data_IF_670604439469
#
_entry.id   IF_670604439469
#
_cell.length_a   1.000
_cell.length_b   1.000
_cell.length_c   1.000
_cell.angle_alpha   90.00
_cell.angle_beta   90.00
_cell.angle_gamma   90.00
#
_symmetry.space_group_name_H-M   'P 1'
#
loop_
_entity.id
_entity.type
_entity.pdbx_description
1 polymer ?
#
# COMPACT_ATOMS: atom_id res chain seq x y z
N UNK A 1 6.90 -15.37 16.26
CA UNK A 1 6.68 -15.29 15.26
C UNK A 1 7.77 -15.74 14.19
N UNK A 2 7.38 -16.35 12.92
CA UNK A 2 8.75 -16.06 11.58
C UNK A 2 8.76 -14.86 10.71
N UNK A 3 7.96 -13.99 11.28
CA UNK A 3 7.77 -12.04 10.18
C UNK A 3 6.95 -11.36 10.96
N UNK A 4 7.58 -10.07 11.03
CA UNK A 4 7.11 -8.96 11.46
C UNK A 4 5.75 -8.11 9.95
N UNK A 5 4.36 -8.84 10.26
CA UNK A 5 3.39 -8.52 8.94
C UNK A 5 2.92 -6.82 9.06
N UNK A 6 3.17 -6.11 8.33
CA UNK A 6 2.93 -4.57 8.73
C UNK A 6 1.45 -4.41 7.61
N UNK A 7 0.66 -3.92 7.74
CA UNK A 7 -0.56 -3.85 6.84
C UNK A 7 -0.63 -2.17 6.86
N UNK A 8 -0.71 -2.27 5.39
CA UNK A 8 -1.65 -0.89 5.15
C UNK A 8 -3.00 -0.62 5.35
N UNK A 9 -2.83 0.63 5.74
CA UNK A 9 -4.63 1.18 6.40
C UNK A 9 -4.91 2.43 5.65
N UNK A 10 -6.04 2.10 4.51
CA UNK A 10 -6.66 3.08 4.06
C UNK A 10 -7.66 3.86 4.98
N UNK A 11 -7.99 5.05 5.06
CA UNK A 11 -9.02 5.73 6.22
C UNK A 11 -9.77 6.46 5.56
N UNK A 12 -9.92 5.90 4.17
CA UNK A 12 -11.37 6.76 3.10
C UNK A 12 -12.83 5.84 3.55
N UNK A 13 -12.87 5.25 5.09
CA UNK A 13 -14.28 5.01 5.38
C UNK A 13 -15.11 5.93 5.89
N UNK A 14 -14.88 7.42 5.74
CA UNK A 14 -15.89 8.67 6.53
C UNK A 14 -15.84 9.56 5.75
N UNK A 15 -16.36 10.19 5.27
CA UNK A 15 -16.97 11.25 4.36
C UNK A 15 -15.89 12.38 4.45
N UNK A 16 -15.44 13.23 3.52
CA UNK A 16 -14.94 14.60 3.43
C UNK A 16 -15.61 15.50 2.39
N UNK A 17 -15.47 16.66 2.82
CA UNK A 17 -15.90 17.26 1.94
C UNK A 17 -15.26 18.04 0.73
N UNK A 18 -13.42 17.19 0.49
CA UNK A 18 -13.28 17.25 -0.91
C UNK A 18 -14.37 16.30 -1.61
N UNK A 19 -14.24 14.81 -0.87
CA UNK A 19 -14.51 13.87 -1.87
C UNK A 19 -16.47 13.95 -1.93
N UNK A 20 -16.87 14.65 -1.40
CA UNK A 20 -18.45 15.22 -1.30
C UNK A 20 -18.32 15.88 -2.59
N UNK A 21 -17.97 16.82 -2.84
CA UNK A 21 -18.09 17.90 -3.61
C UNK A 21 -17.97 17.34 -5.47
N UNK A 22 -17.56 16.11 -5.31
CA UNK A 22 -17.02 15.33 -7.03
C UNK A 22 -17.95 14.05 -6.70
N UNK A 23 -18.28 13.23 -5.40
CA UNK A 23 -18.52 12.42 -6.08
C UNK A 23 -20.08 11.98 -4.58
N UNK A 24 -20.52 13.02 -4.72
CA UNK A 24 -21.87 13.25 -3.96
C UNK A 24 -21.76 12.90 -2.35
N UNK A 25 -22.74 13.75 -1.81
CA UNK A 25 -22.76 13.78 -0.40
C UNK A 25 -22.79 12.68 0.49
N UNK A 26 -21.61 12.39 1.34
CA UNK A 26 -21.37 10.99 2.30
C UNK A 26 -20.87 10.16 1.27
N UNK A 27 -20.00 10.38 0.60
CA UNK A 27 -19.26 9.49 -0.12
C UNK A 27 -18.00 8.84 0.54
N UNK A 28 -18.01 7.65 0.47
CA UNK A 28 -16.75 6.89 1.30
C UNK A 28 -16.40 6.00 0.20
N UNK A 29 -15.16 5.20 0.65
CA UNK A 29 -15.12 4.00 -0.52
C UNK A 29 -16.16 2.98 -0.54
N UNK A 30 -17.44 3.07 0.42
CA UNK A 30 -18.19 1.39 0.68
C UNK A 30 -18.95 2.10 -0.74
N UNK A 31 -19.47 3.40 -1.18
CA UNK A 31 -20.66 3.91 -2.65
C UNK A 31 -19.65 2.77 -3.44
N UNK A 32 -18.74 2.68 -3.47
CA UNK A 32 -18.19 1.83 -4.76
C UNK A 32 -17.74 0.58 -4.28
N UNK A 33 -17.73 0.03 -3.73
CA UNK A 33 -17.65 -1.11 -3.45
C UNK A 33 -19.24 -1.76 -3.22
N UNK A 34 -19.96 -1.05 -2.49
CA UNK A 34 -21.80 -1.58 -2.96
C UNK A 34 -22.54 -1.24 -3.69
N UNK A 35 -21.86 -0.47 -5.05
CA UNK A 35 -22.17 -0.29 -6.14
C UNK A 35 -21.64 -1.35 -7.07
N UNK A 36 -20.37 -2.03 -6.62
CA UNK A 36 -19.79 -2.93 -7.84
C UNK A 36 -20.64 -4.19 -8.41
N UNK A 37 -21.13 -4.44 -9.33
CA UNK A 37 -21.80 -5.85 -9.91
C UNK A 37 -20.70 -6.65 -11.00
N UNK A 38 -21.18 -8.05 -10.67
CA UNK A 38 -20.23 -8.70 -11.40
C UNK A 38 -19.91 -8.86 -12.85
N UNK A 39 -18.71 -8.70 -13.48
CA UNK A 39 -18.69 -8.77 -14.40
C UNK A 39 -17.78 -9.64 -15.37
N UNK A 40 -18.62 -10.49 -15.08
CA UNK A 40 -18.43 -12.32 -15.79
C UNK A 40 -19.37 -13.17 -14.59
N UNK A 41 -19.28 -14.33 -14.91
CA UNK A 41 -19.53 -15.52 -14.25
C UNK A 41 -18.84 -15.81 -13.32
N UNK A 42 -19.03 -16.07 -11.76
CA UNK A 42 -18.56 -16.39 -10.89
C UNK A 42 -17.40 -15.16 -10.42
N UNK A 43 -17.65 -13.51 -10.39
CA UNK A 43 -17.24 -13.05 -10.13
C UNK A 43 -17.68 -12.60 -8.97
N UNK A 44 -16.82 -12.51 -8.16
CA UNK A 44 -16.97 -12.44 -6.85
C UNK A 44 -17.24 -10.50 -6.71
N UNK A 45 -18.42 -10.29 -6.85
CA UNK A 45 -18.81 -8.64 -6.47
C UNK A 45 -20.39 -8.08 -6.51
N UNK A 46 -20.71 -7.34 -5.77
CA UNK A 46 -20.34 -6.69 -4.58
C UNK A 46 -19.87 -7.28 -3.65
N UNK A 47 -18.47 -7.08 -2.93
CA UNK A 47 -17.98 -7.49 -1.26
C UNK A 47 -18.46 -6.93 -0.31
N UNK A 48 -19.21 -8.38 0.10
CA UNK A 48 -20.09 -7.41 1.87
C UNK A 48 -18.83 -8.38 2.57
N UNK A 49 -18.32 -7.07 3.21
CA UNK A 49 -18.12 -7.63 5.17
C UNK A 49 -18.99 -8.46 5.63
N UNK A 50 -18.41 -9.18 6.66
CA UNK A 50 -19.24 -9.29 6.96
C UNK A 50 -19.28 -9.15 9.18
N UNK A 51 -17.98 -9.06 9.67
CA UNK A 51 -18.35 -8.72 11.29
C UNK A 51 -18.10 -7.26 11.24
N UNK A 52 -17.05 -5.89 10.83
CA UNK A 52 -17.11 -5.47 11.03
C UNK A 52 -18.49 -4.38 10.20
N UNK A 53 -19.13 -4.82 9.14
CA UNK A 53 -20.04 -4.37 8.76
C UNK A 53 -19.61 -3.05 7.54
N UNK A 54 -20.64 -2.75 7.16
CA UNK A 54 -20.25 -0.90 6.68
C UNK A 54 -20.13 0.21 7.32
N UNK A 55 -18.51 -0.07 8.00
CA UNK A 55 -18.49 0.91 9.12
C UNK A 55 -18.11 2.37 8.86
N UNK A 56 -18.00 2.98 9.47
CA UNK A 56 -17.38 4.81 9.49
C UNK A 56 -16.22 4.59 10.63
N UNK A 57 -15.17 4.88 9.83
CA UNK A 57 -13.76 5.02 10.92
C UNK A 57 -13.52 6.43 11.98
N UNK A 58 -14.71 7.09 11.84
CA UNK A 58 -14.88 7.90 13.07
C UNK A 58 -15.26 7.60 14.10
N UNK A 59 -15.84 6.05 14.08
CA UNK A 59 -16.15 5.25 15.38
C UNK A 59 -15.11 4.55 15.62
N UNK A 60 -14.49 4.84 17.43
CA UNK A 60 -13.88 4.28 18.17
C UNK A 60 -13.54 2.55 18.14
N UNK A 61 -14.74 2.38 18.66
CA UNK A 61 -14.98 0.94 18.77
C UNK A 61 -14.79 -0.05 17.34
N UNK A 62 -15.09 0.98 15.91
CA UNK A 62 -14.26 -0.19 14.72
C UNK A 62 -13.24 -0.43 14.73
N UNK A 63 -12.34 0.79 15.06
CA UNK A 63 -10.77 1.22 15.16
C UNK A 63 -10.06 -0.37 16.12
N UNK A 64 -10.67 -0.28 17.37
CA UNK A 64 -10.74 -1.18 18.45
C UNK A 64 -10.83 -2.73 17.83
N UNK A 65 -11.86 -3.02 17.09
CA UNK A 65 -12.68 -4.30 17.14
C UNK A 65 -11.43 -4.53 15.59
N UNK A 66 -10.74 -3.35 14.59
CA UNK A 66 -10.21 -3.82 13.70
C UNK A 66 -8.55 -4.12 14.15
N UNK A 67 -7.92 -3.58 15.03
CA UNK A 67 -7.09 -3.61 15.84
C UNK A 67 -6.68 -5.40 16.31
N UNK A 68 -7.93 -5.16 16.93
CA UNK A 68 -8.49 -7.12 17.96
C UNK A 68 -8.24 -8.16 16.82
N UNK A 69 -8.96 -7.40 16.01
CA UNK A 69 -8.77 -8.72 14.69
C UNK A 69 -7.45 -8.94 14.11
N UNK A 70 -6.76 -8.02 13.84
CA UNK A 70 -5.02 -8.09 12.96
C UNK A 70 -4.55 -8.54 14.01
N UNK A 71 -4.27 -7.97 16.11
CA UNK A 71 -3.24 -8.67 16.65
C UNK A 71 -3.85 -10.18 16.66
N UNK A 72 -4.98 -11.24 16.71
CA UNK A 72 -5.02 -12.23 16.74
C UNK A 72 -4.71 -13.12 15.76
N UNK A 73 -4.53 -11.94 14.48
CA UNK A 73 -3.89 -12.73 13.20
C UNK A 73 -2.39 -12.74 12.85
N UNK A 74 -1.78 -12.24 14.22
CA UNK A 74 -0.38 -11.99 14.32
C UNK A 74 -0.13 -10.67 13.59
N UNK A 75 -0.69 -9.60 12.90
CA UNK A 75 -0.36 -8.60 12.17
C UNK A 75 0.69 -8.00 13.15
N UNK A 76 1.67 -7.36 13.15
CA UNK A 76 2.21 -6.56 14.31
C UNK A 76 1.95 -4.84 14.32
N UNK A 77 1.14 -4.50 13.49
CA UNK A 77 0.94 -2.82 13.48
C UNK A 77 0.06 -2.12 11.89
N UNK A 78 0.01 -1.62 12.02
CA UNK A 78 -0.84 -0.84 11.03
C UNK A 78 -0.14 0.35 10.31
N UNK A 79 -0.45 0.51 9.24
CA UNK A 79 0.90 1.33 8.22
C UNK A 79 -0.24 2.45 7.47
N UNK A 80 -0.82 3.66 8.39
CA UNK A 80 -1.47 4.29 7.70
C UNK A 80 -1.37 4.92 6.58
N UNK A 81 -2.05 4.90 5.60
CA UNK A 81 -1.81 6.30 4.66
C UNK A 81 -1.96 7.56 5.24
N UNK A 82 -1.32 8.64 4.77
CA UNK A 82 -0.96 9.81 5.73
C UNK A 82 -0.91 10.64 4.05
N UNK A 83 -1.88 11.33 4.47
CA UNK A 83 -2.16 12.86 3.14
C UNK A 83 -1.62 14.07 3.28
N UNK A 84 0.22 14.33 2.94
CA UNK A 84 0.39 15.52 3.07
C UNK A 84 0.50 16.06 1.55
N UNK A 85 -0.10 17.40 1.54
CA UNK A 85 -0.09 17.67 0.30
C UNK A 85 0.84 18.90 -0.02
N UNK A 86 1.23 19.02 1.00
CA UNK A 86 2.28 20.58 0.98
C UNK A 86 1.62 21.95 1.76
N UNK A 87 1.82 22.85 2.36
CA UNK A 87 1.71 23.94 3.16
C UNK A 87 0.58 23.73 3.85
N UNK A 88 0.81 22.96 4.53
CA UNK A 88 -0.12 22.26 5.74
C UNK A 88 -1.30 21.27 5.66
N UNK A 89 -1.39 21.26 4.27
CA UNK A 89 -3.24 20.89 3.54
C UNK A 89 -3.38 19.06 3.61
N UNK A 90 -3.67 18.67 4.43
CA UNK A 90 -4.03 17.30 4.72
C UNK A 90 -5.38 17.27 4.13
N UNK A 91 -5.62 15.77 4.13
CA UNK A 91 -6.85 15.08 3.90
C UNK A 91 -7.00 13.35 4.64
N UNK A 92 -8.01 12.82 5.21
CA UNK A 92 -8.41 12.18 5.83
C UNK A 92 -7.36 11.99 6.74
N UNK A 93 -7.02 12.79 7.85
CA UNK A 93 -5.83 12.47 8.96
C UNK A 93 -6.80 12.22 10.20
N UNK A 94 -7.90 12.14 10.17
CA UNK A 94 -8.91 12.56 11.61
C UNK A 94 -9.06 10.67 12.43
N UNK A 95 -9.07 9.68 11.49
CA UNK A 95 -9.02 8.33 12.42
C UNK A 95 -7.53 8.08 12.52
N UNK A 96 -6.28 8.41 12.32
CA UNK A 96 -5.17 8.66 12.54
C UNK A 96 -4.73 9.43 13.96
N UNK A 97 -5.42 10.89 13.76
CA UNK A 97 -5.49 11.94 15.15
C UNK A 97 -6.06 11.06 16.10
N UNK A 98 -7.30 10.51 15.87
CA UNK A 98 -8.15 10.22 16.75
C UNK A 98 -6.98 8.81 17.86
N UNK A 99 -6.22 8.14 16.96
CA UNK A 99 -5.49 6.92 17.52
C UNK A 99 -4.45 7.42 18.18
N UNK A 100 -3.77 8.40 18.14
CA UNK A 100 -2.55 9.31 18.27
C UNK A 100 -3.23 10.13 19.58
N UNK A 101 -3.88 11.08 19.65
CA UNK A 101 -4.80 11.81 20.65
C UNK A 101 -5.11 10.73 22.08
N UNK A 102 -6.09 9.82 21.62
CA UNK A 102 -6.85 8.85 22.51
C UNK A 102 -5.75 8.05 23.51
N UNK A 103 -5.00 7.49 22.32
CA UNK A 103 -4.12 6.83 22.61
C UNK A 103 -4.96 4.93 22.49
N UNK A 104 -6.10 5.39 21.65
CA UNK A 104 -6.72 4.00 21.20
C UNK A 104 -6.84 3.82 19.83
N UNK A 105 -6.79 2.22 19.46
CA UNK A 105 -6.32 1.47 19.98
C UNK A 105 -4.72 1.10 20.57
N UNK A 106 -4.95 0.52 21.76
CA UNK A 106 -3.37 0.18 22.15
C UNK A 106 -2.46 -0.89 20.95
N UNK A 107 -2.49 -0.69 19.55
CA UNK A 107 -1.99 -1.13 18.51
C UNK A 107 -1.29 -0.70 17.98
N UNK A 108 0.27 -1.23 17.37
CA UNK A 108 1.63 -1.16 16.96
C UNK A 108 0.80 0.32 15.45
N UNK A 109 1.33 1.28 15.31
CA UNK A 109 1.42 1.60 14.10
C UNK A 109 2.76 2.35 13.30
N UNK A 110 2.63 2.90 12.02
CA UNK A 110 3.42 3.94 11.28
C UNK A 110 2.92 4.32 10.12
N UNK A 111 3.33 4.99 9.51
CA UNK A 111 2.49 6.28 8.83
C UNK A 111 3.82 5.87 6.95
N UNK A 112 2.92 5.92 6.24
CA UNK A 112 2.77 6.00 4.74
C UNK A 112 2.64 7.18 4.21
N UNK A 113 3.93 8.05 3.80
CA UNK A 113 3.62 9.24 2.96
C UNK A 113 2.71 8.85 1.53
N UNK A 114 1.24 9.22 1.53
CA UNK A 114 0.75 8.92 -0.29
C UNK A 114 0.95 10.15 -1.02
N UNK A 115 2.14 10.51 -1.38
CA UNK A 115 2.96 11.79 -1.85
C UNK A 115 2.51 12.15 -2.94
N UNK A 116 1.11 11.44 -4.01
CA UNK A 116 0.85 11.98 -5.33
C UNK A 116 -0.70 12.77 -4.99
N UNK A 117 -1.06 13.34 -6.55
CA UNK A 117 -1.65 14.48 -6.73
C UNK A 117 -3.27 13.23 -6.54
N UNK A 118 -4.30 13.72 -6.36
CA UNK A 118 -5.79 13.30 -6.03
C UNK A 118 -6.48 14.15 -6.98
N UNK A 119 -6.96 13.30 -7.74
CA UNK A 119 -7.72 13.67 -9.25
C UNK A 119 -8.97 12.60 -9.70
N UNK A 120 -9.72 13.12 -10.45
CA UNK A 120 -10.86 12.51 -10.64
C UNK A 120 -10.72 11.43 -11.66
N UNK A 121 -9.18 11.01 -11.86
CA UNK A 121 -8.78 10.06 -12.80
C UNK A 121 -8.86 8.89 -13.14
N UNK A 122 -9.59 7.98 -13.46
CA UNK A 122 -9.86 6.17 -13.27
C UNK A 122 -10.74 6.56 -12.47
N UNK A 123 -11.51 7.09 -11.85
CA UNK A 123 -12.88 7.30 -11.04
C UNK A 123 -13.81 8.07 -11.57
N UNK A 124 -13.88 8.53 -12.87
CA UNK A 124 -14.94 9.13 -14.13
C UNK A 124 -14.27 8.64 -15.72
N UNK A 125 -15.54 7.97 -15.75
CA UNK A 125 -15.23 7.44 -17.14
C UNK A 125 -15.51 8.60 -18.70
N UNK A 126 -15.77 9.54 -18.41
CA UNK A 126 -16.60 10.44 -19.13
C UNK A 126 -16.67 12.13 -18.96
N UNK A 127 -15.67 12.25 -17.97
CA UNK A 127 -15.56 13.62 -17.62
C UNK A 127 -13.86 14.13 -17.75
N UNK A 128 -13.54 15.64 -17.79
CA UNK A 128 -12.19 16.02 -17.99
C UNK A 128 -11.70 15.77 -16.42
N UNK A 129 -10.60 15.46 -16.47
CA UNK A 129 -9.99 15.13 -15.17
C UNK A 129 -9.13 16.41 -14.19
N UNK A 130 -10.51 16.56 -12.93
CA UNK A 130 -10.27 17.33 -11.95
C UNK A 130 -9.13 17.10 -10.94
N UNK A 131 -8.61 17.80 -10.45
CA UNK A 131 -7.15 17.93 -9.47
C UNK A 131 -8.23 18.17 -8.09
N UNK A 132 -8.27 17.11 -7.29
CA UNK A 132 -9.13 17.17 -5.99
C UNK A 132 -8.22 17.97 -4.58
N UNK A 133 -6.62 17.23 -4.87
CA UNK A 133 -6.06 17.77 -3.84
C UNK A 133 -4.84 17.77 -4.84
N UNK A 134 -4.08 18.92 -4.86
CA UNK A 134 -2.36 18.66 -5.75
C UNK A 134 -1.35 18.46 -4.55
N UNK A 135 -0.50 17.61 -4.94
CA UNK A 135 0.91 17.27 -4.33
C UNK A 135 1.55 18.01 -4.94
N UNK A 136 2.08 18.77 -3.67
CA UNK A 136 3.44 19.70 -4.16
C UNK A 136 4.30 19.64 -3.04
N UNK A 137 5.82 19.97 -3.18
CA UNK A 137 6.35 20.13 -2.03
C UNK A 137 7.35 21.30 -2.48
N UNK A 138 7.07 22.56 -1.35
CA UNK A 138 7.43 23.45 -1.07
C UNK A 138 8.80 23.94 -0.48
N UNK A 139 9.41 23.21 0.04
CA UNK A 139 10.68 23.30 0.91
C UNK A 139 10.83 23.64 1.66
N UNK A 140 11.99 23.56 2.44
CA UNK A 140 12.31 22.88 3.73
C UNK A 140 11.18 23.77 4.94
N UNK A 141 10.67 24.70 4.77
CA UNK A 141 9.40 25.05 5.99
C UNK A 141 8.55 24.26 5.52
N UNK A 142 7.87 23.70 4.69
CA UNK A 142 6.72 22.62 4.95
C UNK A 142 7.18 21.36 5.19
N UNK A 143 9.07 21.24 4.77
CA UNK A 143 9.20 19.95 5.61
C UNK A 143 9.59 19.71 7.09
N UNK A 144 9.77 21.28 7.22
CA UNK A 144 9.69 21.14 8.60
C UNK A 144 8.55 20.96 9.52
N UNK A 145 7.45 21.52 9.08
CA UNK A 145 5.71 21.54 9.41
C UNK A 145 5.80 20.31 9.26
N UNK A 146 5.43 19.27 8.41
CA UNK A 146 5.46 18.37 8.41
C UNK A 146 6.06 17.17 9.31
N UNK A 147 6.99 17.62 9.48
CA UNK A 147 8.33 16.75 10.55
C UNK A 147 7.55 17.40 12.04
N UNK A 148 7.06 18.58 12.13
CA UNK A 148 6.32 18.45 13.51
C UNK A 148 4.90 18.21 13.49
N UNK A 149 4.47 17.84 12.46
CA UNK A 149 2.83 17.15 12.76
C UNK A 149 3.13 15.64 12.78
N UNK A 150 3.96 15.07 12.41
CA UNK A 150 4.86 13.96 12.65
C UNK A 150 5.47 13.35 14.16
N UNK A 151 6.00 14.14 14.43
CA UNK A 151 6.67 14.14 15.57
C UNK A 151 6.11 13.58 16.98
N UNK A 152 4.75 13.88 17.14
CA UNK A 152 3.85 13.55 18.26
C UNK A 152 4.01 11.67 18.30
N UNK A 153 3.62 11.33 16.98
CA UNK A 153 3.46 10.29 16.28
C UNK A 153 4.83 9.18 16.95
N UNK A 154 5.89 9.87 16.17
CA UNK A 154 7.33 9.21 16.51
C UNK A 154 7.94 8.95 17.63
N UNK A 155 7.07 9.82 18.86
CA UNK A 155 7.76 9.69 19.78
C UNK A 155 6.56 8.60 20.96
N UNK A 156 5.41 8.18 20.61
CA UNK A 156 4.54 7.31 20.75
C UNK A 156 5.14 6.02 20.70
N UNK A 157 5.03 4.98 21.91
CA UNK A 157 5.80 3.99 22.18
C UNK A 157 4.94 2.80 21.40
N UNK A 158 4.03 3.18 20.91
CA UNK A 158 3.48 2.10 19.85
C UNK A 158 4.46 2.65 18.02
N UNK A 159 4.33 3.73 17.48
CA UNK A 159 5.29 3.53 16.55
C UNK A 159 6.39 2.87 16.39
N UNK A 160 6.01 2.07 15.74
CA UNK A 160 7.11 0.73 14.74
C UNK A 160 8.29 1.63 14.38
N UNK A 161 9.14 0.70 14.34
CA UNK A 161 10.80 1.09 14.43
C UNK A 161 11.49 0.15 13.87
N UNK A 162 12.40 0.42 13.59
CA UNK A 162 13.69 -0.64 12.61
C UNK A 162 15.03 0.37 13.62
N UNK A 163 15.55 -0.31 14.00
CA UNK A 163 16.89 -0.63 14.49
C UNK A 163 16.55 0.76 15.72
N UNK A 164 15.76 1.10 16.04
CA UNK A 164 15.41 1.95 16.38
C UNK A 164 14.86 3.38 16.06
N UNK A 165 15.02 3.57 15.40
CA UNK A 165 14.39 4.52 14.75
C UNK A 165 12.76 4.59 13.96
N UNK A 166 12.43 5.38 13.79
CA UNK A 166 10.68 5.26 13.55
C UNK A 166 10.26 4.86 12.25
N UNK A 167 9.56 4.39 12.03
CA UNK A 167 9.97 3.58 10.34
C UNK A 167 8.84 4.52 9.85
N UNK A 168 8.82 5.33 8.85
CA UNK A 168 8.44 5.59 7.34
C UNK A 168 8.44 5.86 6.40
N UNK A 169 7.31 5.35 5.60
CA UNK A 169 6.95 4.87 4.26
C UNK A 169 6.90 6.40 3.38
N UNK A 170 7.62 5.99 2.26
CA UNK A 170 7.13 7.00 0.81
C UNK A 170 6.56 6.25 -0.28
N UNK A 171 5.15 6.88 -0.55
CA UNK A 171 4.92 5.85 -1.96
C UNK A 171 5.26 6.17 -2.90
N UNK A 172 5.81 7.20 -3.52
CA UNK A 172 6.17 7.41 -5.11
C UNK A 172 7.43 8.84 -4.64
N UNK A 173 8.39 7.92 -4.34
CA UNK A 173 9.95 8.67 -4.14
C UNK A 173 10.54 8.83 -5.31
N UNK A 174 9.89 8.71 -6.91
CA UNK A 174 10.46 9.10 -7.64
C UNK A 174 10.21 10.46 -8.37
N UNK A 175 9.17 10.62 -7.93
CA UNK A 175 7.98 11.79 -8.59
C UNK A 175 8.60 12.97 -7.66
N UNK A 176 9.24 12.72 -6.19
CA UNK A 176 9.92 13.96 -5.47
C UNK A 176 11.04 14.38 -5.64
N UNK A 177 11.01 15.22 -6.24
CA UNK A 177 12.74 15.52 -7.13
C UNK A 177 13.49 15.78 -6.01
N UNK A 178 13.23 16.34 -4.83
CA UNK A 178 14.29 16.88 -3.77
C UNK A 178 13.86 16.02 -2.72
N UNK A 179 13.27 14.54 -2.72
CA UNK A 179 13.26 13.63 -1.78
C UNK A 179 14.86 13.16 -1.17
N UNK A 180 16.20 13.79 -1.52
CA UNK A 180 17.35 13.56 -0.68
C UNK A 180 17.09 14.53 0.20
N UNK A 181 17.16 15.67 -0.53
CA UNK A 181 17.07 16.95 0.69
C UNK A 181 16.03 16.90 1.88
N UNK A 182 14.60 16.35 1.62
CA UNK A 182 13.87 15.86 2.33
C UNK A 182 14.05 14.92 3.64
N UNK A 183 14.75 13.76 3.03
CA UNK A 183 15.71 12.90 4.06
C UNK A 183 16.30 13.11 5.10
N UNK A 184 17.59 14.03 4.30
CA UNK A 184 18.29 14.97 4.87
C UNK A 184 17.69 15.82 6.26
N UNK A 185 16.88 16.61 5.93
CA UNK A 185 16.26 17.23 6.68
C UNK A 185 15.39 16.57 7.82
N UNK A 186 14.80 15.66 7.11
CA UNK A 186 14.22 14.53 8.81
C UNK A 186 15.04 14.19 9.32
N UNK A 187 16.22 13.67 9.28
CA UNK A 187 16.90 12.70 9.81
C UNK A 187 17.75 13.82 10.64
N UNK A 188 18.07 15.39 10.12
CA UNK A 188 18.50 16.02 11.26
C UNK A 188 17.54 16.73 12.35
N UNK A 189 16.72 16.94 11.64
CA UNK A 189 15.16 17.16 13.16
C UNK A 189 15.12 15.98 13.60
N UNK A 190 15.37 15.09 13.63
CA UNK A 190 14.79 13.35 14.78
C UNK A 190 16.04 13.89 15.27
N UNK A 191 17.51 13.74 14.98
CA UNK A 191 18.14 14.06 16.04
C UNK A 191 18.42 15.09 16.70
N UNK A 192 17.98 16.14 16.59
CA UNK A 192 17.42 17.79 17.60
C UNK A 192 16.36 17.34 18.38
N UNK A 193 15.47 16.46 18.11
CA UNK A 193 14.55 15.78 18.99
C UNK A 193 14.69 15.06 19.53
N UNK A 194 15.46 14.28 19.99
CA UNK A 194 16.06 13.24 20.54
C UNK A 194 15.84 11.68 20.08
N UNK A 195 15.56 11.73 18.76
CA UNK A 195 15.64 10.57 18.14
C UNK A 195 16.92 10.32 17.88
N UNK A 196 16.88 8.48 17.61
CA UNK A 196 18.13 7.80 16.42
C UNK A 196 18.09 8.25 15.14
N UNK A 197 17.34 8.75 14.49
CA UNK A 197 16.77 9.24 13.48
C UNK A 197 15.84 8.80 13.12
N UNK A 198 15.25 9.00 11.28
CA UNK A 198 14.14 7.91 10.97
C UNK A 198 14.65 6.90 9.60
N UNK A 199 14.20 6.00 10.17
CA UNK A 199 14.53 4.55 9.11
C UNK A 199 13.17 4.88 8.23
N UNK A 200 13.84 5.42 6.87
CA UNK A 200 13.21 5.64 5.45
C UNK A 200 12.45 4.36 4.46
N UNK A 201 11.59 4.29 4.00
CA UNK A 201 11.03 3.13 3.24
C UNK A 201 10.55 3.27 2.20
N UNK A 202 11.60 3.04 0.84
CA UNK A 202 10.51 3.74 -0.41
C UNK A 202 9.66 2.61 -0.61
N UNK A 203 8.24 2.85 -1.41
CA UNK A 203 7.74 1.77 -1.86
C UNK A 203 8.07 2.16 -3.42
N UNK A 204 8.63 0.49 -3.90
CA UNK A 204 9.21 0.34 -5.65
C UNK A 204 8.14 -0.93 -5.92
N UNK A 205 8.00 -0.26 -7.21
CA UNK A 205 7.47 -1.21 -8.22
C UNK A 205 8.77 -2.00 -8.56
N UNK A 206 9.22 -3.10 -8.78
CA UNK A 206 10.00 -3.86 -9.41
C UNK A 206 10.54 -3.85 -10.56
N UNK A 207 9.49 -3.01 -11.17
CA UNK A 207 9.54 -3.25 -13.06
C UNK A 207 9.33 -1.51 -13.15
N UNK A 208 9.81 -0.37 -12.17
CA UNK A 208 9.82 0.77 -12.76
C UNK A 208 10.28 1.18 -13.63
N UNK A 209 9.49 1.81 -14.64
CA UNK A 209 10.07 2.39 -16.12
C UNK A 209 10.63 3.91 -15.62
N UNK A 210 10.78 4.89 -14.71
CA UNK A 210 10.79 5.89 -14.32
C UNK A 210 12.25 5.46 -13.30
N UNK A 211 13.43 6.30 -13.57
CA UNK A 211 14.14 6.15 -12.50
C UNK A 211 14.88 7.64 -12.12
N UNK A 212 15.04 8.08 -11.16
CA UNK A 212 16.11 9.42 -10.64
C UNK A 212 17.37 9.79 -10.03
N UNK A 213 18.36 10.35 -10.87
CA UNK A 213 19.39 10.14 -10.60
C UNK A 213 19.71 11.49 -9.44
N UNK A 214 21.24 11.23 -8.65
CA UNK A 214 21.17 11.73 -7.75
C UNK A 214 21.56 13.27 -8.05
N UNK A 215 21.34 13.87 -8.88
CA UNK A 215 20.80 15.28 -9.59
C UNK A 215 19.54 15.44 -9.66
N UNK A 216 18.79 14.61 -9.20
CA UNK A 216 17.37 14.77 -9.40
C UNK A 216 16.44 14.59 -10.83
N UNK A 217 17.37 14.40 -12.14
CA UNK A 217 16.59 14.23 -13.24
C UNK A 217 15.98 13.25 -13.76
N UNK A 218 14.83 12.83 -13.73
CA UNK A 218 14.23 11.76 -14.14
C UNK A 218 13.97 11.09 -15.52
N UNK A 219 14.34 9.75 -16.00
CA UNK A 219 14.86 9.28 -16.69
C UNK A 219 13.99 8.13 -17.21
N UNK A 220 13.84 7.89 -18.15
CA UNK A 220 12.42 6.44 -18.61
C UNK A 220 13.69 5.57 -18.85
N UNK A 221 13.53 4.09 -18.82
CA UNK A 221 14.39 2.85 -18.66
C UNK A 221 13.42 1.63 -18.90
N UNK A 222 13.93 0.66 -19.49
CA UNK A 222 13.38 -0.47 -20.10
C UNK A 222 13.15 -1.03 -18.96
N UNK A 223 12.03 -1.56 -18.35
CA UNK A 223 12.12 -2.65 -17.23
C UNK A 223 12.91 -3.78 -17.15
N UNK A 224 13.53 -4.13 -16.17
CA UNK A 224 14.40 -5.54 -16.50
C UNK A 224 13.85 -6.36 -15.53
N UNK A 225 12.87 -7.45 -16.45
CA UNK A 225 12.41 -8.51 -15.52
C UNK A 225 13.36 -9.62 -15.02
N UNK A 226 14.06 -10.03 -15.00
CA UNK A 226 15.28 -10.60 -14.27
C UNK A 226 15.96 -9.99 -12.96
N UNK A 227 16.17 -8.50 -12.42
CA UNK A 227 16.56 -7.79 -11.63
C UNK A 227 16.39 -6.63 -11.80
N UNK A 228 16.18 -6.83 -9.55
CA UNK A 228 15.33 -4.93 -9.45
C UNK A 228 16.60 -4.45 -8.83
N UNK A 229 18.02 -5.13 -8.97
CA UNK A 229 19.13 -4.25 -8.37
C UNK A 229 18.99 -2.59 -8.95
N UNK A 230 18.98 -2.51 -10.02
CA UNK A 230 19.24 -0.93 -10.40
C UNK A 230 18.27 -0.33 -9.79
N UNK A 231 16.98 -0.73 -10.10
CA UNK A 231 16.24 0.37 -9.62
C UNK A 231 16.18 0.10 -7.86
N UNK A 232 16.41 -0.79 -6.92
CA UNK A 232 17.05 -0.59 -5.53
C UNK A 232 18.22 0.24 -4.99
N UNK A 233 18.92 -0.72 -6.07
CA UNK A 233 20.21 0.89 -5.92
C UNK A 233 19.99 2.21 -5.88
N UNK A 234 19.19 3.09 -6.97
CA UNK A 234 19.15 3.67 -6.93
C UNK A 234 18.36 4.67 -5.61
N UNK A 235 17.67 3.81 -5.11
CA UNK A 235 16.48 4.46 -4.13
C UNK A 235 17.22 4.33 -3.22
N UNK A 236 18.36 3.70 -3.20
CA UNK A 236 19.09 3.54 -1.28
C UNK A 236 20.04 4.84 -1.69
N UNK A 237 20.44 4.94 -2.60
CA UNK A 237 21.32 6.12 -2.93
C UNK A 237 20.85 7.82 -3.24
N UNK A 238 19.44 7.65 -2.89
CA UNK A 238 18.50 8.92 -2.26
C UNK A 238 18.47 8.88 -1.43
N UNK A 239 19.04 8.06 -0.19
CA UNK A 239 19.10 8.21 1.14
C UNK A 239 18.05 7.07 2.47
N UNK A 240 17.69 6.45 1.19
CA UNK A 240 16.48 5.45 1.57
C UNK A 240 17.35 4.24 2.81
N UNK A 241 16.84 4.01 3.99
CA UNK A 241 17.28 3.00 4.39
C UNK A 241 16.83 1.28 4.04
N UNK A 242 15.39 1.59 3.53
CA UNK A 242 15.01 0.39 2.80
C UNK A 242 13.70 0.37 1.73
N UNK A 243 13.47 -0.68 1.08
CA UNK A 243 12.76 -0.69 0.18
C UNK A 243 11.28 -1.41 0.36
N UNK A 244 9.95 -0.95 0.34
CA UNK A 244 9.09 -1.98 0.10
C UNK A 244 8.86 -2.56 -1.06
N UNK A 245 9.40 -3.58 -1.70
CA UNK A 245 9.16 -4.32 -2.91
C UNK A 245 7.70 -4.73 -3.55
N UNK A 246 6.81 -4.40 -4.57
CA UNK A 246 6.24 -4.22 -5.23
C UNK A 246 6.21 -5.09 -6.57
N UNK A 247 6.01 -6.79 -6.44
CA UNK A 247 6.15 -7.39 -7.65
C UNK A 247 4.71 -7.69 -8.34
N UNK A 248 3.52 -7.31 -8.01
CA UNK A 248 2.65 -7.15 -9.06
C UNK A 248 2.72 -7.40 -11.16
N UNK A 249 3.29 -6.10 -11.32
CA UNK A 249 3.79 -5.61 -12.43
C UNK A 249 4.23 -6.69 -13.02
N UNK A 250 5.59 -6.94 -12.28
CA UNK A 250 6.79 -7.87 -12.65
C UNK A 250 5.68 -9.75 -12.96
N UNK A 251 5.32 -10.17 -11.85
CA UNK A 251 4.50 -11.42 -11.80
C UNK A 251 3.68 -11.57 -13.72
N UNK A 252 2.73 -10.40 -13.26
CA UNK A 252 1.63 -9.67 -14.94
C UNK A 252 2.23 -10.25 -15.84
N UNK A 253 3.68 -9.91 -16.09
CA UNK A 253 4.30 -9.76 -17.07
C UNK A 253 4.72 -11.08 -17.32
N UNK A 254 5.28 -11.38 -16.50
CA UNK A 254 6.47 -13.02 -16.68
C UNK A 254 5.50 -14.47 -16.60
N UNK A 255 4.49 -13.81 -15.84
CA UNK A 255 3.28 -15.09 -16.40
C UNK A 255 2.60 -15.20 -17.72
N UNK A 256 2.87 -14.66 -18.39
CA UNK A 256 2.00 -14.42 -19.66
C UNK A 256 3.22 -14.38 -20.92
N UNK A 257 4.14 -13.70 -20.40
CA UNK A 257 5.15 -13.37 -21.34
C UNK A 257 4.90 -11.99 -21.74
N UNK A 258 5.77 -11.05 -22.46
CA UNK A 258 5.88 -9.72 -22.47
C UNK A 258 5.11 -9.51 -23.52
N UNK A 259 5.10 -10.31 -24.71
CA UNK A 259 4.16 -9.94 -25.93
C UNK A 259 3.09 -9.97 -25.60
N UNK A 260 2.15 -11.01 -25.26
CA UNK A 260 0.45 -10.96 -24.78
C UNK A 260 0.34 -10.27 -23.81
N UNK A 261 1.25 -10.28 -22.92
CA UNK A 261 0.58 -9.00 -22.03
C UNK A 261 0.61 -7.52 -22.35
N UNK A 262 1.32 -7.60 -23.60
CA UNK A 262 1.10 -6.04 -24.02
C UNK A 262 0.19 -5.68 -25.41
N UNK A 263 0.08 -7.26 -25.80
CA UNK A 263 -1.21 -7.27 -26.98
C UNK A 263 -2.48 -7.30 -26.03
N UNK A 264 -2.34 -7.72 -24.88
CA UNK A 264 -3.76 -7.75 -23.69
C UNK A 264 -4.08 -6.33 -23.18
N UNK A 265 -3.11 -6.15 -22.89
CA UNK A 265 -3.46 -4.48 -22.41
C UNK A 265 -3.91 -3.55 -23.32
N UNK A 266 -3.41 -3.50 -24.64
CA UNK A 266 -3.09 -2.80 -26.15
C UNK A 266 -4.90 -2.94 -26.55
N UNK A 267 -5.36 -4.56 -26.56
CA UNK A 267 -6.59 -4.56 -27.03
C UNK A 267 -7.76 -4.43 -25.99
N UNK A 268 -7.50 -4.52 -24.75
CA UNK A 268 -8.48 -4.00 -23.62
C UNK A 268 -9.18 -2.28 -23.55
N UNK A 269 -7.43 -1.40 -23.96
CA UNK A 269 -7.50 -0.17 -23.85
C UNK A 269 -8.34 0.23 -25.00
N UNK A 270 -8.12 -0.27 -26.18
CA UNK A 270 -8.93 -0.07 -27.67
C UNK A 270 -10.51 -0.73 -27.94
N UNK A 271 -10.50 -2.27 -27.59
CA UNK A 271 -11.56 -2.36 -27.83
C UNK A 271 -12.27 -3.06 -26.64
N UNK A 272 -13.46 -1.75 -26.40
CA UNK A 272 -13.90 -1.49 -25.05
C UNK A 272 -15.02 -2.79 -24.69
N UNK A 273 -15.21 -3.59 -25.91
CA UNK A 273 -16.40 -4.83 -25.84
C UNK A 273 -15.45 -6.38 -25.72
N UNK A 274 -14.27 -6.11 -25.36
CA UNK A 274 -13.72 -7.59 -24.71
C UNK A 274 -14.35 -7.81 -23.28
N UNK A 275 -14.29 -8.61 -22.89
CA UNK A 275 -14.12 -9.00 -21.30
C UNK A 275 -13.06 -8.48 -21.03
N UNK A 276 -13.25 -8.17 -18.98
CA UNK A 276 -12.62 -8.15 -18.89
C UNK A 276 -11.31 -8.75 -18.71
N UNK A 277 -10.23 -8.48 -18.15
CA UNK A 277 -8.81 -9.37 -18.35
C UNK A 277 -8.70 -9.83 -17.11
N UNK A 278 -8.48 -11.36 -16.72
CA UNK A 278 -8.25 -11.89 -15.98
C UNK A 278 -6.76 -12.89 -15.55
N UNK A 279 -6.71 -12.92 -14.37
CA UNK A 279 -5.01 -12.97 -14.04
C UNK A 279 -5.47 -14.17 -12.94
N UNK A 280 -5.13 -15.44 -13.32
CA UNK A 280 -5.10 -16.71 -12.32
C UNK A 280 -4.06 -16.57 -10.91
N UNK A 281 -4.41 -15.82 -9.68
CA UNK A 281 -3.46 -15.62 -8.72
C UNK A 281 -2.57 -16.59 -8.52
N UNK A 282 -2.59 -18.26 -8.16
CA UNK A 282 -2.14 -18.99 -8.02
C UNK A 282 -0.87 -19.30 -8.99
N UNK A 283 -1.00 -18.44 -10.68
CA UNK A 283 0.08 -18.80 -11.39
C UNK A 283 1.03 -17.36 -11.38
N UNK A 284 0.08 -16.21 -11.27
CA UNK A 284 0.95 -15.30 -10.96
C UNK A 284 2.20 -15.32 -10.16
N UNK A 285 1.45 -15.16 -8.94
CA UNK A 285 2.19 -15.02 -7.82
C UNK A 285 2.48 -16.10 -7.72
N UNK A 286 3.46 -16.99 -8.01
CA UNK A 286 4.91 -17.97 -8.42
C UNK A 286 5.79 -17.13 -7.56
N UNK A 287 6.34 -17.55 -6.84
CA UNK A 287 7.61 -17.39 -6.09
C UNK A 287 8.47 -16.67 -7.26
N UNK A 288 8.66 -17.16 -8.12
CA UNK A 288 10.09 -16.58 -8.96
C UNK A 288 9.48 -15.86 -9.79
N UNK A 289 8.39 -15.55 -10.30
CA UNK A 289 7.55 -14.37 -11.05
C UNK A 289 7.23 -13.34 -10.11
N UNK A 290 6.99 -13.35 -8.96
CA UNK A 290 6.38 -12.23 -7.97
C UNK A 290 7.52 -11.70 -7.10
N UNK A 291 8.66 -12.58 -6.43
CA UNK A 291 10.08 -11.51 -6.10
C UNK A 291 10.76 -11.46 -7.13
N UNK A 292 11.72 -10.43 -6.83
CA UNK A 292 12.81 -10.47 -7.90
C UNK A 292 14.54 -11.14 -6.67
N UNK A 293 15.08 -11.43 -7.26
CA UNK A 293 16.49 -12.09 -6.46
C UNK A 293 16.72 -10.99 -5.25
N UNK A 294 16.79 -9.97 -5.66
CA UNK A 294 17.15 -8.84 -4.84
C UNK A 294 16.14 -8.62 -3.40
N UNK A 295 15.23 -9.17 -3.58
CA UNK A 295 14.37 -9.37 -2.45
C UNK A 295 14.45 -10.18 -1.13
N UNK A 296 15.70 -10.85 -1.62
CA UNK A 296 16.38 -11.70 -0.03
C UNK A 296 17.27 -10.87 0.14
N UNK A 297 17.91 -9.21 -0.26
CA UNK A 297 18.44 -8.25 0.52
C UNK A 297 17.56 -8.15 1.56
N UNK A 298 18.90 -7.89 2.47
CA UNK A 298 18.44 -7.70 4.41
C UNK A 298 17.03 -6.44 3.97
N UNK A 299 17.45 -5.43 3.68
CA UNK A 299 16.77 -3.91 3.51
C UNK A 299 15.60 -4.04 2.67
N UNK A 300 14.88 -5.03 1.95
CA UNK A 300 14.26 -5.23 0.94
C UNK A 300 12.75 -5.78 1.45
N UNK A 301 12.15 -5.42 1.79
CA UNK A 301 10.97 -5.56 2.45
C UNK A 301 10.01 -6.10 1.52
N UNK A 302 9.30 -7.51 1.34
CA UNK A 302 8.63 -8.21 0.48
C UNK A 302 6.87 -7.52 0.65
N UNK A 303 5.92 -7.28 -0.16
CA UNK A 303 4.47 -7.28 0.26
C UNK A 303 3.91 -8.39 0.07
N UNK A 304 3.04 -8.74 0.24
CA UNK A 304 2.04 -9.80 -0.15
C UNK A 304 0.58 -9.10 0.13
N UNK A 305 0.14 -9.56 -1.02
CA UNK A 305 -1.55 -9.16 -1.60
C UNK A 305 -2.70 -10.78 -1.40
N UNK A 306 -3.76 -10.47 -0.74
CA UNK A 306 -4.57 -11.38 -0.80
C UNK A 306 -5.39 -11.09 -1.93
N UNK A 307 -5.00 -10.12 -3.26
CA UNK A 307 -5.94 -10.17 -4.14
C UNK A 307 -5.93 -9.04 -4.57
N UNK A 308 -6.61 -9.16 -5.67
CA UNK A 308 -6.41 -7.94 -6.67
C UNK A 308 -8.03 -7.60 -7.81
N UNK A 309 -8.81 -6.88 -7.46
CA UNK A 309 -10.02 -6.32 -7.97
C UNK A 309 -10.59 -4.84 -8.53
N UNK A 310 -9.94 -3.60 -9.06
CA UNK A 310 -10.21 -2.78 -8.75
C UNK A 310 -12.04 -2.45 -9.52
N UNK A 311 -12.73 -3.35 -9.95
CA UNK A 311 -13.48 -3.45 -11.07
C UNK A 311 -14.61 -2.46 -9.84
N UNK A 312 -15.02 -2.40 -8.57
CA UNK A 312 -15.38 -1.47 -8.16
C UNK A 312 -15.76 0.28 -8.37
N UNK A 313 -13.83 0.42 -8.46
CA UNK A 313 -13.43 1.76 -8.78
C UNK A 313 -13.60 2.19 -10.26
N UNK A 314 -13.28 1.12 -11.71
CA UNK A 314 -12.95 1.55 -12.56
C UNK A 314 -13.29 0.64 -13.70
N UNK A 315 -14.35 -0.40 -12.90
CA UNK A 315 -14.86 -1.64 -13.74
C UNK A 315 -14.27 -2.11 -14.23
N UNK A 316 -14.08 -2.38 -16.02
CA UNK A 316 -12.99 -3.45 -16.95
C UNK A 316 -11.72 -2.82 -17.19
N UNK A 317 -11.26 -1.57 -16.57
CA UNK A 317 -10.21 -0.84 -17.43
C UNK A 317 -9.02 -1.74 -16.53
N UNK A 318 -8.74 -2.59 -15.84
CA UNK A 318 -7.57 -3.14 -15.18
C UNK A 318 -7.71 -4.89 -14.53
N UNK A 319 -7.04 -5.40 -14.77
CA UNK A 319 -7.18 -7.10 -14.81
C UNK A 319 -7.28 -7.50 -13.02
N UNK A 320 -8.06 -8.25 -13.60
CA UNK A 320 -8.81 -8.80 -12.08
C UNK A 320 -8.13 -10.41 -11.78
N UNK A 321 -7.66 -10.46 -10.41
CA UNK A 321 -7.28 -11.60 -10.00
C UNK A 321 -8.47 -12.63 -9.59
N UNK A 322 -8.43 -13.81 -10.56
CA UNK A 322 -9.27 -14.91 -10.06
C UNK A 322 -8.79 -15.85 -9.43
N UNK A 323 -9.48 -16.93 -8.81
CA UNK A 323 -8.93 -17.52 -7.80
C UNK A 323 -7.91 -17.05 -6.29
N UNK A 324 -8.16 -16.34 -5.71
CA UNK A 324 -7.97 -15.51 -4.49
C UNK A 324 -8.51 -15.94 -3.32
N UNK A 325 -7.79 -17.42 -3.11
CA UNK A 325 -8.43 -17.73 -1.98
C UNK A 325 -7.82 -18.15 -0.96
N UNK A 326 -7.97 -18.12 0.60
CA UNK A 326 -7.54 -17.86 1.30
C UNK A 326 -6.15 -18.93 1.38
N UNK A 327 -6.42 -20.43 1.57
CA UNK A 327 -5.04 -21.36 1.00
C UNK A 327 -4.36 -20.86 -0.31
N UNK A 328 -4.47 -19.99 -0.78
CA UNK A 328 -3.30 -19.44 -2.29
C UNK A 328 -2.81 -18.36 -1.71
N UNK A 329 -3.89 -17.61 -0.42
CA UNK A 329 -2.74 -16.44 -0.33
C UNK A 329 -1.87 -16.53 0.99
N UNK A 330 -2.22 -17.87 1.71
CA UNK A 330 -1.00 -18.22 2.60
C UNK A 330 0.11 -19.06 2.42
N UNK A 331 -0.21 -19.67 0.91
CA UNK A 331 1.58 -20.02 -0.34
C UNK A 331 2.11 -19.02 -0.52
N UNK A 332 1.37 -17.54 -0.63
CA UNK A 332 2.36 -16.25 -1.42
C UNK A 332 2.61 -15.89 0.64
N UNK A 333 1.99 -16.21 1.15
CA UNK A 333 2.65 -15.55 2.59
C UNK A 333 4.04 -16.38 3.27
N UNK A 334 3.60 -17.71 2.73
CA UNK A 334 5.02 -18.82 3.46
C UNK A 334 6.15 -17.87 2.35
N UNK A 335 5.77 -18.36 1.00
CA UNK A 335 6.90 -17.28 -0.05
C UNK A 335 7.93 -16.70 0.70
N UNK A 336 6.92 -15.50 0.94
CA UNK A 336 7.68 -14.14 1.30
C UNK A 336 8.26 -14.91 2.49
N UNK A 337 7.63 -14.82 3.50
CA UNK A 337 8.49 -15.57 5.19
C UNK A 337 10.05 -16.33 4.56
N UNK A 338 9.75 -17.24 3.88
CA UNK A 338 10.85 -18.05 3.33
C UNK A 338 11.92 -16.75 2.85
N UNK A 339 12.05 -15.92 2.23
CA UNK A 339 12.62 -14.81 1.90
C UNK A 339 13.02 -14.09 2.91
N UNK A 340 12.57 -13.85 4.36
CA UNK A 340 12.70 -12.83 5.07
C UNK A 340 13.13 -13.61 6.42
N UNK A 341 13.07 -14.79 6.16
CA UNK A 341 13.68 -15.58 7.34
C UNK A 341 14.99 -16.09 7.88
N UNK A 342 16.04 -15.06 7.44
CA UNK A 342 17.12 -15.37 7.49
C UNK A 342 17.85 -14.01 8.32
N UNK A 343 16.91 -13.34 7.79
CA UNK A 343 17.28 -11.78 8.25
C UNK A 343 17.45 -11.85 9.89
N UNK A 344 18.43 -10.77 10.52
CA UNK A 344 17.60 -10.35 11.64
C UNK A 344 16.64 -9.83 12.11
N UNK A 345 15.58 -9.95 13.02
CA UNK A 345 14.32 -9.91 13.72
C UNK A 345 13.75 -8.49 13.27
N UNK A 346 14.68 -7.70 13.62
CA UNK A 346 13.58 -6.28 13.43
C UNK A 346 13.90 -6.01 11.87
N UNK A 347 14.12 -7.00 10.97
CA UNK A 347 14.27 -6.82 9.43
C UNK A 347 13.66 -7.91 8.95
N UNK A 348 12.79 -8.79 9.81
CA UNK A 348 11.85 -9.91 9.35
C UNK A 348 10.43 -9.13 8.71
N UNK A 349 11.07 -7.87 8.34
CA UNK A 349 9.41 -7.57 7.70
C UNK A 349 8.50 -8.00 6.37
N UNK A 350 7.27 -7.63 6.34
CA UNK A 350 6.16 -8.25 5.16
C UNK A 350 5.64 -7.07 5.25
N UNK A 351 5.50 -6.52 4.26
CA UNK A 351 4.24 -5.54 4.47
C UNK A 351 3.12 -6.32 3.61
N UNK A 352 1.76 -6.26 3.92
CA UNK A 352 0.62 -6.30 3.43
C UNK A 352 -0.22 -5.58 3.17
N UNK A 353 -0.44 -5.64 1.85
CA UNK A 353 -1.60 -4.46 1.33
C UNK A 353 -2.65 -5.52 0.51
N UNK A 354 -3.92 -5.48 1.40
CA UNK A 354 -3.80 -3.87 2.42
C UNK A 354 -5.07 -4.70 3.59
N UNK A 355 -4.88 -4.04 4.62
CA UNK A 355 -5.76 -4.57 5.53
C UNK A 355 -7.20 -4.16 5.14
N UNK A 356 -7.65 -3.35 4.48
CA UNK A 356 -9.11 -2.40 4.15
C UNK A 356 -9.35 -1.83 2.76
N UNK A 357 -8.44 -2.35 1.69
CA UNK A 357 -8.59 -1.74 0.42
C UNK A 357 -9.99 -2.66 -0.20
N UNK A 358 -10.71 -2.49 0.18
CA UNK A 358 -12.40 -2.95 -0.33
C UNK A 358 -12.34 -2.58 -1.63
N UNK A 359 -12.18 -1.41 -2.17
CA UNK A 359 -12.56 -0.76 -4.12
C UNK A 359 -10.94 -1.31 -4.59
N UNK A 360 -10.05 -2.18 -4.08
CA UNK A 360 -9.27 -2.50 -5.09
C UNK A 360 -9.13 -4.32 -4.55
N UNK A 361 -10.21 -5.12 -3.71
CA UNK A 361 -10.27 -6.06 -3.75
C UNK A 361 -8.75 -6.82 -3.06
N UNK A 362 -8.46 -6.07 -2.46
CA UNK A 362 -6.96 -6.76 -1.78
C UNK A 362 -7.00 -6.38 -0.53
N UNK A 363 -8.33 -6.44 0.74
CA UNK A 363 -8.12 -6.52 1.84
C UNK A 363 -8.21 -7.84 2.15
N UNK A 364 -8.13 -7.66 3.81
CA UNK A 364 -7.98 -9.09 4.49
C UNK A 364 -8.75 -9.09 6.11
N UNK A 365 -9.91 -8.06 5.77
CA UNK A 365 -11.00 -7.95 7.16
C UNK A 365 -12.05 -8.65 6.44
N UNK A 366 -12.75 -9.49 7.59
CA UNK A 366 -13.76 -10.49 7.37
C UNK A 366 -14.71 -10.07 6.25
N UNK A 367 -14.96 -11.07 5.36
CA UNK A 367 -15.86 -10.88 3.93
C UNK A 367 -16.91 -11.83 4.25
N UNK A 368 -18.32 -11.84 4.15
CA UNK A 368 -19.56 -12.90 3.82
C UNK A 368 -18.93 -14.21 2.94
N UNK A 369 -17.96 -14.13 1.84
CA UNK A 369 -17.69 -15.18 1.21
C UNK A 369 -16.52 -16.54 2.44
N UNK A 370 -15.35 -15.84 2.66
CA UNK A 370 -14.23 -16.57 3.05
C UNK A 370 -14.28 -16.42 4.47
N UNK A 371 -15.02 -15.47 5.80
CA UNK A 371 -15.17 -14.86 6.68
C UNK A 371 -13.89 -14.50 7.15
N UNK A 372 -13.15 -14.90 7.95
CA UNK A 372 -11.78 -15.23 8.71
C UNK A 372 -10.90 -16.06 8.05
N UNK A 373 -10.93 -15.69 6.56
CA UNK A 373 -10.04 -17.43 6.19
C UNK A 373 -8.73 -16.74 6.07
N UNK A 374 -8.97 -15.32 5.24
CA UNK A 374 -7.29 -14.42 5.37
C UNK A 374 -7.00 -14.72 6.52
N UNK A 375 -7.76 -14.11 7.32
CA UNK A 375 -6.67 -13.37 8.61
C UNK A 375 -6.05 -15.07 8.95
N UNK A 376 -6.53 -15.98 9.12
CA UNK A 376 -6.52 -17.82 9.95
C UNK A 376 -5.41 -17.95 8.74
N UNK A 377 -4.95 -17.98 7.11
CA UNK A 377 -3.77 -17.85 6.47
C UNK A 377 -2.69 -17.36 6.84
N UNK A 378 -3.25 -15.86 7.37
CA UNK A 378 -1.82 -15.22 7.83
C UNK A 378 -1.52 -15.72 9.16
N UNK A 379 -2.12 -16.05 9.94
CA UNK A 379 -1.67 -16.82 11.12
C UNK A 379 -1.33 -17.86 11.31
N UNK A 380 -1.77 -18.96 10.47
CA UNK A 380 -0.87 -20.33 10.16
C UNK A 380 0.51 -19.63 9.69
N UNK A 381 0.50 -19.31 8.39
CA UNK A 381 1.91 -18.77 7.73
C UNK A 381 3.08 -18.59 8.57
N UNK A 382 2.89 -17.22 9.86
CA UNK A 382 3.63 -17.03 10.59
C UNK A 382 4.10 -17.16 11.88
N UNK A 383 2.85 -17.53 12.09
CA UNK A 383 3.03 -18.00 13.81
C UNK A 383 3.29 -19.60 14.09
N UNK A 384 2.83 -20.66 13.33
CA UNK A 384 2.97 -22.03 13.43
C UNK A 384 3.96 -22.23 12.58
#
# INVERSE_FOLDING_TARGET
MKARVIAYYLPQFHPVPENDKYWGKGFTEWTNVASAKPLFHGHYQPRIPSDLGFYDLRIPQVREEQAQLASEAGIEGFCYWHYWFGNGKMLLEKPFEEVLTTGKPDFPFCLCWANHTWSTKGWRKDADVEIIAEQTYPGDEDYIEHFNYCLPAFKDKRYITVDGKPLFCIFDPYRFADVKHFIDVWKSLALQNGLKGIYFVALSNSTSTIRRDLSGNLTRVLPDLKSSAGVYNDLLALGFDGINSWGKSRAEILSQGSILHVLNIYLHRHLKFLPCYKYNYPKVLKKQYYYAPEDAWENIYPTIIPGWDRSPRVGVADGIYVNATPDNFQRHIEDAVEIVNKRPDEHKIIFLRAWNEWGEGNYVEPDRKYGHGFLEAIRKAIMD
#
